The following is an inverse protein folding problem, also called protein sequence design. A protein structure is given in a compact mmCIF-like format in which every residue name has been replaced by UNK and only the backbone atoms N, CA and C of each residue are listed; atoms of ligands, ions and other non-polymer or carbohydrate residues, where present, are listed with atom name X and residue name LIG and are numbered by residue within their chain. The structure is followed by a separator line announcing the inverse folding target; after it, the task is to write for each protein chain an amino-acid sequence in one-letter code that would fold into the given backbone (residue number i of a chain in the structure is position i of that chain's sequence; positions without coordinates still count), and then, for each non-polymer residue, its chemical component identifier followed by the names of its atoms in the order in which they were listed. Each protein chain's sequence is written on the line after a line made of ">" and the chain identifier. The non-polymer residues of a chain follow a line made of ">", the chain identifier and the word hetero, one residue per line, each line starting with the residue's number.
data_IF_622057428244
#
_entry.id   IF_622057428244
#
_cell.length_a   1.000
_cell.length_b   1.000
_cell.length_c   1.000
_cell.angle_alpha   90.00
_cell.angle_beta   90.00
_cell.angle_gamma   90.00
#
_symmetry.space_group_name_H-M   'P 1'
#
loop_
_entity.id
_entity.type
_entity.pdbx_description
1 polymer ?
#
# COMPACT_ATOMS: atom_id res chain seq x y z
N UNK A 1 22.92 15.13 -20.74
CA UNK A 1 21.61 14.10 -21.04
C UNK A 1 22.27 12.41 -20.87
N UNK A 2 22.57 12.24 -21.46
CA UNK A 2 23.24 11.27 -21.91
C UNK A 2 24.77 10.57 -20.79
N UNK A 3 25.54 11.62 -21.05
CA UNK A 3 26.87 11.53 -20.37
C UNK A 3 26.62 11.61 -19.00
N UNK A 4 26.54 12.24 -18.31
CA UNK A 4 25.67 12.44 -17.20
C UNK A 4 25.16 10.72 -16.75
N UNK A 5 24.21 10.43 -16.93
CA UNK A 5 23.22 8.81 -17.06
C UNK A 5 24.54 7.90 -17.18
N UNK A 6 25.63 7.83 -17.85
CA UNK A 6 26.65 7.06 -17.98
C UNK A 6 27.19 7.10 -17.07
N UNK A 7 27.75 8.60 -16.10
CA UNK A 7 28.30 8.94 -15.49
C UNK A 7 28.02 7.98 -13.49
N UNK A 8 26.52 8.04 -13.86
CA UNK A 8 25.70 7.53 -12.48
C UNK A 8 25.41 6.01 -12.91
N UNK A 9 25.56 5.72 -13.96
CA UNK A 9 25.64 3.65 -14.33
C UNK A 9 26.95 3.20 -13.88
N UNK A 10 28.59 4.37 -14.05
CA UNK A 10 29.31 3.71 -13.35
C UNK A 10 29.91 4.08 -12.12
N UNK A 11 29.26 4.95 -11.84
CA UNK A 11 29.26 4.80 -9.95
C UNK A 11 28.92 3.77 -9.49
N UNK A 12 27.06 2.80 -9.87
CA UNK A 12 26.35 2.23 -9.25
C UNK A 12 26.87 1.38 -9.61
N UNK A 13 27.55 0.82 -10.82
CA UNK A 13 28.31 -0.61 -10.95
C UNK A 13 29.28 -0.88 -10.20
N UNK A 14 29.50 -0.03 -9.46
CA UNK A 14 30.46 -0.22 -7.88
C UNK A 14 30.38 -0.87 -7.01
N UNK A 15 28.80 -0.62 -6.91
CA UNK A 15 28.45 -1.21 -5.58
C UNK A 15 28.44 -2.21 -5.18
N UNK A 16 28.35 -2.79 -3.59
CA UNK A 16 28.29 -4.24 -3.74
C UNK A 16 27.06 -4.19 -2.92
N UNK A 17 26.81 -6.09 -2.81
CA UNK A 17 25.54 -6.10 -1.72
C UNK A 17 26.33 -6.44 -0.24
N UNK A 18 25.98 -5.55 0.51
CA UNK A 18 25.98 -5.73 1.99
C UNK A 18 24.73 -6.13 2.72
N UNK A 19 25.20 -6.98 3.55
CA UNK A 19 23.90 -7.16 4.95
C UNK A 19 23.30 -5.95 5.41
N UNK A 20 22.50 -6.13 5.28
CA UNK A 20 21.81 -5.17 6.35
C UNK A 20 20.66 -5.63 7.34
N UNK A 21 19.84 -5.22 8.05
CA UNK A 21 18.67 -4.85 9.16
C UNK A 21 17.19 -5.40 8.70
N UNK A 22 16.57 -5.70 9.11
CA UNK A 22 15.05 -5.49 8.50
C UNK A 22 14.24 -4.00 8.74
N UNK A 23 15.04 -3.33 9.43
CA UNK A 23 14.56 -2.00 9.52
C UNK A 23 14.82 -0.87 8.38
N UNK A 24 15.83 -1.72 7.17
CA UNK A 24 16.02 -0.66 6.00
C UNK A 24 15.18 -1.45 4.90
N UNK A 25 14.10 -2.11 5.53
CA UNK A 25 13.21 -2.93 4.14
C UNK A 25 12.09 -2.03 4.26
N UNK A 26 11.65 -1.71 3.35
CA UNK A 26 9.80 -1.14 2.72
C UNK A 26 8.98 -2.13 1.71
N UNK A 27 8.51 -2.98 1.99
CA UNK A 27 7.41 -3.94 2.22
C UNK A 27 6.55 -3.04 1.35
N UNK A 28 5.97 -2.90 0.02
CA UNK A 28 4.86 -2.82 -0.42
C UNK A 28 3.87 -3.79 -0.66
N UNK A 29 2.47 -4.08 -0.77
CA UNK A 29 1.75 -5.04 -0.94
C UNK A 29 0.42 -4.56 -1.92
N UNK A 30 0.01 -5.58 -2.91
CA UNK A 30 -0.75 -5.20 -3.59
C UNK A 30 -1.20 -6.35 -3.94
N UNK A 31 -2.74 -6.17 -4.21
CA UNK A 31 -3.29 -7.35 -4.86
C UNK A 31 -3.32 -7.33 -6.60
N UNK A 32 -3.15 -8.59 -6.78
CA UNK A 32 -3.64 -9.00 -8.42
C UNK A 32 -5.15 -8.71 -8.92
N UNK A 33 -5.20 -10.11 -9.25
CA UNK A 33 -7.11 -10.40 -9.59
C UNK A 33 -7.23 -10.84 -8.30
N UNK A 34 -8.21 -10.05 -7.34
CA UNK A 34 -8.93 -10.72 -6.11
C UNK A 34 -9.88 -11.94 -6.41
N UNK A 35 -9.71 -12.83 -5.71
CA UNK A 35 -10.64 -13.94 -5.90
C UNK A 35 -11.42 -14.64 -4.23
N UNK A 36 -12.55 -15.36 -4.44
CA UNK A 36 -12.91 -15.06 -2.90
C UNK A 36 -12.38 -16.08 -2.81
N UNK A 37 -10.89 -16.62 -2.80
CA UNK A 37 -10.37 -17.50 -1.61
C UNK A 37 -9.25 -16.32 -1.23
N UNK A 38 -8.50 -15.21 -1.77
CA UNK A 38 -7.79 -14.29 -1.68
C UNK A 38 -7.80 -13.78 -0.26
N UNK A 39 -8.73 -13.43 0.20
CA UNK A 39 -8.84 -13.19 1.33
C UNK A 39 -9.01 -14.04 3.14
N UNK A 40 -8.90 -15.18 2.41
CA UNK A 40 -9.19 -16.58 3.06
C UNK A 40 -7.57 -17.03 3.47
N UNK A 41 -6.86 -16.51 2.43
CA UNK A 41 -5.53 -17.49 2.32
C UNK A 41 -4.49 -16.50 1.95
N UNK A 42 -4.28 -15.88 0.66
CA UNK A 42 -3.10 -15.24 0.66
C UNK A 42 -2.96 -13.98 1.12
N UNK A 43 -3.96 -13.43 1.55
CA UNK A 43 -3.82 -11.73 1.99
C UNK A 43 -3.71 -11.71 3.83
N UNK A 44 -4.51 -13.28 4.52
CA UNK A 44 -4.07 -13.10 5.48
C UNK A 44 -2.14 -13.73 5.98
N UNK A 45 -1.76 -14.34 4.91
CA UNK A 45 -0.54 -14.77 5.25
C UNK A 45 0.49 -13.46 4.75
N UNK A 46 -0.07 -12.67 4.10
CA UNK A 46 1.36 -11.55 3.53
C UNK A 46 0.94 -10.84 4.66
N UNK A 47 -0.39 -10.47 5.41
CA UNK A 47 -0.71 -9.90 6.63
C UNK A 47 0.29 -10.45 7.99
N UNK A 48 0.45 -11.64 7.91
CA UNK A 48 1.14 -12.37 8.89
C UNK A 48 2.45 -11.85 9.03
N UNK A 49 3.11 -11.59 7.36
CA UNK A 49 4.43 -11.16 6.84
C UNK A 49 4.59 -10.23 7.67
N UNK A 50 3.82 -9.20 7.23
CA UNK A 50 3.74 -7.39 7.44
C UNK A 50 4.31 -7.54 9.05
N UNK A 51 3.42 -7.53 9.71
CA UNK A 51 3.32 -7.88 10.98
C UNK A 51 4.67 -8.25 11.43
N UNK A 52 5.04 -9.22 11.43
CA UNK A 52 6.68 -9.84 11.09
C UNK A 52 7.78 -9.09 10.87
N UNK A 53 7.47 -8.39 9.75
CA UNK A 53 8.05 -7.15 9.05
C UNK A 53 8.71 -6.38 10.04
N UNK A 54 7.18 -5.35 10.44
CA UNK A 54 6.88 -4.26 11.44
C UNK A 54 8.07 -4.92 13.11
N UNK A 55 7.36 -6.07 13.16
CA UNK A 55 8.37 -5.84 14.43
C UNK A 55 9.92 -5.74 14.39
N UNK A 56 10.11 -6.21 13.26
CA UNK A 56 11.66 -6.71 13.14
C UNK A 56 12.61 -5.02 12.89
N UNK A 57 11.24 -3.76 13.07
CA UNK A 57 11.21 -2.51 12.88
C UNK A 57 12.17 -1.82 11.00
N UNK A 58 11.18 -2.95 10.15
CA UNK A 58 10.91 -2.84 9.08
C UNK A 58 9.84 -1.54 8.60
N UNK A 59 9.35 -1.26 7.29
CA UNK A 59 7.98 -0.68 6.98
C UNK A 59 7.17 -1.12 5.94
N UNK A 60 6.01 -1.21 6.31
CA UNK A 60 5.04 -1.93 5.47
C UNK A 60 4.10 -0.75 4.57
N UNK A 61 3.59 -1.25 3.33
CA UNK A 61 2.74 -0.19 2.60
C UNK A 61 1.55 -0.92 1.71
N UNK A 62 0.46 -0.64 2.07
CA UNK A 62 -0.79 -0.74 1.47
C UNK A 62 -0.92 0.43 0.30
N UNK A 63 -1.32 -0.05 -0.68
CA UNK A 63 -1.10 0.86 -1.75
C UNK A 63 -2.68 1.59 -2.34
N UNK A 64 -3.24 0.14 -2.37
CA UNK A 64 -4.68 0.05 -2.96
C UNK A 64 -6.14 0.43 -2.51
N UNK A 65 -5.92 2.30 -2.40
CA UNK A 65 -6.77 3.09 -1.58
C UNK A 65 -8.43 2.94 -1.84
N UNK A 66 -8.94 2.10 -3.52
CA UNK A 66 -9.99 1.57 -3.68
C UNK A 66 -10.80 0.16 -2.81
N UNK A 67 -9.72 -0.32 -2.60
CA UNK A 67 -9.95 -1.60 -1.87
C UNK A 67 -10.24 -1.56 -0.47
N UNK A 68 -9.94 0.09 0.20
CA UNK A 68 -10.01 0.24 1.61
C UNK A 68 -11.69 0.72 1.93
N UNK A 69 -12.12 0.78 0.16
CA UNK A 69 -13.71 1.68 0.52
C UNK A 69 -14.54 0.46 1.07
N UNK A 70 -15.51 0.50 2.66
CA UNK A 70 -16.28 -0.28 3.03
C UNK A 70 -15.56 -0.82 4.12
N UNK A 71 -14.24 -0.53 4.26
CA UNK A 71 -13.52 -1.07 5.72
C UNK A 71 -12.95 0.28 6.29
N UNK A 72 -13.62 1.37 6.52
CA UNK A 72 -13.08 2.76 6.93
C UNK A 72 -13.13 2.68 8.40
N UNK A 73 -14.31 1.59 9.13
CA UNK A 73 -14.41 1.40 10.44
C UNK A 73 -13.43 0.77 11.02
N UNK A 74 -12.82 0.04 10.32
CA UNK A 74 -12.02 -1.47 11.24
C UNK A 74 -10.48 -0.62 10.83
N UNK A 75 -10.23 0.02 9.83
CA UNK A 75 -8.82 1.04 9.48
C UNK A 75 -8.74 2.32 10.59
N UNK A 76 -10.00 2.88 10.74
CA UNK A 76 -9.61 3.96 11.80
C UNK A 76 -9.51 3.50 13.23
N UNK A 77 -10.38 2.46 14.11
CA UNK A 77 -9.94 1.70 14.95
C UNK A 77 -8.17 1.46 15.19
N UNK A 78 -7.61 0.95 13.72
CA UNK A 78 -6.36 0.33 13.95
C UNK A 78 -5.47 2.05 14.12
N UNK A 79 -5.93 3.01 13.66
CA UNK A 79 -5.17 4.30 13.87
C UNK A 79 -4.40 4.27 14.82
N UNK A 80 -3.06 4.92 14.92
CA UNK A 80 -1.94 5.49 15.94
C UNK A 80 -2.51 6.16 17.10
N UNK A 81 -3.57 7.58 16.34
CA UNK A 81 -3.96 8.64 16.85
C UNK A 81 -5.00 9.04 16.17
N UNK A 82 -5.97 10.28 17.04
CA UNK A 82 -7.09 10.68 16.30
C UNK A 82 -6.75 11.55 14.95
N UNK A 83 -5.28 12.03 14.72
CA UNK A 83 -5.26 12.54 13.42
C UNK A 83 -4.84 12.05 12.34
N UNK A 84 -3.96 10.89 12.60
CA UNK A 84 -4.24 9.66 11.75
C UNK A 84 -5.24 9.41 11.24
N UNK A 85 -5.89 9.23 12.00
CA UNK A 85 -7.70 8.48 11.59
C UNK A 85 -8.28 9.45 11.14
N UNK A 86 -8.14 10.89 11.71
CA UNK A 86 -8.90 11.95 10.63
C UNK A 86 -8.35 12.03 8.95
N UNK A 87 -7.03 11.91 9.02
CA UNK A 87 -6.06 12.21 7.62
C UNK A 87 -6.37 10.70 7.05
N UNK A 88 -6.83 9.68 7.52
CA UNK A 88 -6.98 8.39 6.60
C UNK A 88 -8.55 8.37 6.14
N UNK A 89 -9.39 8.71 6.90
CA UNK A 89 -11.46 9.08 6.91
C UNK A 89 -11.00 9.97 5.54
N UNK A 90 -10.20 11.49 5.70
CA UNK A 90 -10.28 12.30 4.80
C UNK A 90 -9.48 11.71 3.04
N UNK A 91 -8.73 10.83 3.22
CA UNK A 91 -8.28 10.20 2.24
C UNK A 91 -9.23 9.74 1.59
N UNK A 92 -9.87 8.85 2.06
CA UNK A 92 -10.48 7.85 1.41
C UNK A 92 -11.87 8.51 0.90
N UNK A 93 -12.86 9.20 1.90
CA UNK A 93 -13.53 10.14 1.20
C UNK A 93 -13.00 10.75 0.08
N UNK A 94 -12.11 11.91 -0.05
CA UNK A 94 -11.26 12.08 -0.89
C UNK A 94 -11.52 11.30 -2.22
N UNK A 95 -10.58 10.10 -2.34
CA UNK A 95 -10.67 8.93 -3.15
C UNK A 95 -11.57 8.98 -4.18
N UNK A 96 -13.01 7.87 -2.94
CA UNK A 96 -14.21 8.24 -3.71
C UNK A 96 -15.28 9.22 -4.31
N UNK A 97 -14.83 9.86 -4.22
CA UNK A 97 -15.63 11.11 -4.82
C UNK A 97 -14.99 11.34 -5.49
N UNK A 98 -13.19 11.37 -6.40
CA UNK A 98 -12.60 11.64 -6.94
C UNK A 98 -13.07 10.35 -8.04
N UNK A 99 -13.27 9.24 -7.57
CA UNK A 99 -13.46 7.70 -8.69
C UNK A 99 -14.73 8.09 -9.33
N UNK A 100 -16.06 8.97 -8.26
CA UNK A 100 -17.28 9.01 -8.75
C UNK A 100 -17.68 9.68 -10.01
N UNK A 101 -16.50 10.65 -9.58
CA UNK A 101 -16.21 12.33 -10.09
C UNK A 101 -15.98 11.79 -12.15
N UNK A 102 -15.00 10.96 -11.79
CA UNK A 102 -13.75 10.25 -12.91
C UNK A 102 -14.74 9.32 -13.74
N UNK A 103 -15.50 8.35 -13.50
CA UNK A 103 -16.22 7.11 -13.96
C UNK A 103 -17.53 7.06 -13.77
N UNK A 104 -18.25 8.57 -13.07
CA UNK A 104 -19.89 8.41 -12.78
C UNK A 104 -20.45 7.62 -12.50
N UNK A 105 -21.59 6.99 -13.62
CA UNK A 105 -22.12 6.08 -13.57
C UNK A 105 -21.38 4.39 -13.31
N UNK A 106 -20.07 4.59 -14.31
CA UNK A 106 -19.02 3.27 -14.10
C UNK A 106 -18.31 2.99 -12.89
N UNK A 107 -18.83 4.09 -11.49
CA UNK A 107 -17.79 3.83 -10.66
C UNK A 107 -18.29 2.89 -9.59
N UNK A 108 -19.25 2.37 -9.62
CA UNK A 108 -19.92 0.37 -9.15
C UNK A 108 -18.80 -0.16 -9.43
N UNK A 109 -17.93 -0.22 -10.72
CA UNK A 109 -17.22 -1.48 -11.00
C UNK A 109 -16.05 -1.34 -10.44
N UNK A 110 -15.23 -0.60 -9.79
CA UNK A 110 -14.35 -0.32 -9.30
C UNK A 110 -14.44 0.08 -7.70
N UNK A 111 -15.20 0.48 -7.00
CA UNK A 111 -15.85 0.46 -5.80
C UNK A 111 -17.27 -0.51 -5.83
N UNK A 112 -16.75 -1.53 -4.63
CA UNK A 112 -18.26 -2.43 -4.35
C UNK A 112 -18.92 -1.31 -3.40
N UNK A 113 -20.30 -2.18 -4.19
CA UNK A 113 -21.56 -1.54 -3.34
C UNK A 113 -21.62 -2.08 -2.03
N UNK A 114 -21.51 -1.18 -1.06
CA UNK A 114 -21.51 -1.84 0.84
C UNK A 114 -23.22 -1.32 1.01
#
# INVERSE_FOLDING_TARGET
>A
GVEISRGMLDEAAKLEREEVGFEHLTLAMECGGSDTMSGLTANPAVGAVADWLVEQGGRVVLSEITEFLGTEAILAERCASPEVRDKLLGTLRAHAERVKQELGPMAHLVISPG
#
